data_IF_434553694513
#
_entry.id   IF_434553694513
#
_cell.length_a   1.000
_cell.length_b   1.000
_cell.length_c   1.000
_cell.angle_alpha   90.00
_cell.angle_beta   90.00
_cell.angle_gamma   90.00
#
_symmetry.space_group_name_H-M   'P 1'
#
loop_
_entity.id
_entity.type
_entity.pdbx_description
1 polymer ?
#
# COMPACT_ATOMS: atom_id res chain seq x y z
N UNK A 1 -36.91 -0.51 -17.84
CA UNK A 1 -35.95 -0.09 -18.21
C UNK A 1 -34.78 -0.05 -17.17
N UNK A 2 -33.82 -0.94 -18.45
CA UNK A 2 -32.45 -1.16 -17.37
C UNK A 2 -31.18 -0.27 -18.16
N UNK A 3 -31.81 0.90 -17.78
CA UNK A 3 -30.93 2.25 -18.28
C UNK A 3 -29.71 2.77 -17.39
N UNK A 4 -29.82 2.59 -16.36
CA UNK A 4 -28.77 3.32 -15.65
C UNK A 4 -27.73 2.52 -15.02
N UNK A 5 -27.37 1.20 -15.11
CA UNK A 5 -26.15 0.29 -14.53
C UNK A 5 -25.38 0.32 -15.75
N UNK A 6 -24.54 1.11 -15.22
CA UNK A 6 -23.27 0.98 -16.47
C UNK A 6 -22.72 -0.42 -14.78
N UNK A 7 -22.67 -1.47 -15.98
CA UNK A 7 -21.60 -2.41 -15.63
C UNK A 7 -20.38 -2.49 -15.84
N UNK A 8 -19.87 -1.60 -14.66
CA UNK A 8 -18.22 -1.37 -15.14
C UNK A 8 -18.18 -3.18 -15.30
N UNK A 9 -17.39 -4.41 -15.65
CA UNK A 9 -17.45 -5.18 -15.64
C UNK A 9 -15.95 -4.68 -14.33
N UNK A 10 -15.93 -5.50 -13.22
CA UNK A 10 -15.02 -6.22 -12.33
C UNK A 10 -14.19 -6.59 -12.89
N UNK A 11 -12.94 -6.48 -13.03
CA UNK A 11 -11.91 -7.59 -13.29
C UNK A 11 -12.19 -8.56 -12.49
N UNK A 12 -13.02 -9.50 -12.48
CA UNK A 12 -13.45 -10.89 -11.70
C UNK A 12 -11.78 -11.56 -11.14
N UNK A 13 -10.66 -11.47 -12.07
CA UNK A 13 -9.31 -11.81 -11.71
C UNK A 13 -8.57 -10.98 -10.80
N UNK A 14 -8.79 -9.73 -10.91
CA UNK A 14 -8.56 -8.59 -10.07
C UNK A 14 -9.25 -8.57 -9.02
N UNK A 15 -10.37 -8.55 -8.29
CA UNK A 15 -11.02 -8.50 -7.64
C UNK A 15 -10.87 -9.89 -6.74
N UNK A 16 -10.98 -11.08 -6.96
CA UNK A 16 -10.42 -12.54 -6.33
C UNK A 16 -8.96 -12.67 -6.03
N UNK A 17 -7.94 -11.87 -6.51
CA UNK A 17 -6.61 -11.74 -6.23
C UNK A 17 -6.58 -10.46 -4.89
N UNK A 18 -7.31 -9.57 -5.15
CA UNK A 18 -7.69 -8.72 -4.00
C UNK A 18 -8.24 -9.23 -2.77
N UNK A 19 -8.81 -9.98 -2.86
CA UNK A 19 -9.72 -10.97 -1.75
C UNK A 19 -9.03 -12.24 -0.93
N UNK A 20 -8.06 -12.60 -1.97
CA UNK A 20 -7.05 -13.40 -1.47
C UNK A 20 -6.08 -12.77 -0.87
N UNK A 21 -5.50 -11.76 -0.93
CA UNK A 21 -4.65 -10.74 -0.58
C UNK A 21 -4.89 -10.47 0.79
N UNK A 22 -6.09 -9.98 1.24
CA UNK A 22 -6.68 -9.61 2.37
C UNK A 22 -6.59 -10.72 2.84
N UNK A 23 -7.38 -12.22 2.49
CA UNK A 23 -7.09 -13.03 3.33
C UNK A 23 -5.61 -13.29 4.07
N UNK A 24 -4.68 -13.63 3.00
CA UNK A 24 -3.12 -13.63 3.03
C UNK A 24 -2.89 -12.32 4.43
N UNK A 25 -3.32 -11.43 4.23
CA UNK A 25 -2.99 -10.57 5.51
C UNK A 25 -3.93 -10.62 6.90
N UNK A 26 -4.86 -11.39 6.47
CA UNK A 26 -5.62 -12.02 7.96
C UNK A 26 -4.62 -13.01 8.18
N UNK A 27 -4.11 -13.73 7.96
CA UNK A 27 -3.22 -15.32 8.28
C UNK A 27 -2.15 -14.12 8.98
N UNK A 28 -1.63 -13.29 8.19
CA UNK A 28 -0.52 -12.56 8.85
C UNK A 28 -0.50 -11.63 10.17
N UNK A 29 -1.56 -11.14 10.33
CA UNK A 29 -2.13 -10.14 11.27
C UNK A 29 -2.09 -11.28 12.51
N UNK A 30 -2.92 -12.57 12.40
CA UNK A 30 -2.78 -13.75 13.22
C UNK A 30 -1.65 -14.44 13.74
N UNK A 31 -0.73 -14.32 13.27
CA UNK A 31 0.89 -14.75 13.01
C UNK A 31 1.72 -13.53 14.02
N UNK A 32 1.24 -12.51 13.91
CA UNK A 32 1.67 -11.25 14.61
C UNK A 32 1.48 -11.23 15.66
N UNK A 33 -0.15 -11.30 16.28
CA UNK A 33 -0.44 -11.56 17.17
C UNK A 33 0.36 -12.48 18.29
N UNK A 34 0.10 -13.70 17.66
CA UNK A 34 0.59 -14.88 18.94
C UNK A 34 2.16 -13.99 19.46
N UNK A 35 2.84 -13.77 17.86
CA UNK A 35 4.37 -13.84 18.36
C UNK A 35 4.33 -12.70 19.01
N UNK A 36 3.54 -11.28 19.00
CA UNK A 36 3.90 -10.58 19.60
C UNK A 36 3.50 -10.73 21.54
N UNK A 37 2.55 -11.73 21.68
CA UNK A 37 2.27 -12.55 23.12
C UNK A 37 3.29 -13.01 23.66
N UNK A 38 3.76 -14.10 22.97
CA UNK A 38 5.25 -14.77 23.11
C UNK A 38 6.45 -14.10 23.40
N UNK A 39 6.79 -13.10 22.69
CA UNK A 39 7.51 -11.83 22.83
C UNK A 39 7.56 -11.69 24.05
N UNK A 40 6.23 -10.78 24.38
CA UNK A 40 5.68 -9.92 25.73
C UNK A 40 6.02 -11.57 27.11
N UNK A 41 5.99 -12.54 26.61
CA UNK A 41 6.28 -13.91 27.85
C UNK A 41 7.57 -13.81 27.92
N UNK A 42 8.65 -13.75 26.74
CA UNK A 42 9.77 -13.54 26.66
C UNK A 42 10.45 -12.59 27.54
N UNK A 43 9.94 -11.64 26.96
CA UNK A 43 10.45 -10.21 27.81
C UNK A 43 10.42 -10.23 29.36
N UNK A 44 9.32 -10.52 29.99
CA UNK A 44 8.81 -10.58 30.97
C UNK A 44 9.82 -11.38 32.08
N UNK A 45 9.94 -12.54 31.13
CA UNK A 45 11.39 -13.44 31.76
C UNK A 45 12.87 -13.26 31.93
N UNK A 46 13.21 -12.31 31.09
CA UNK A 46 14.60 -11.68 31.10
C UNK A 46 14.53 -11.03 32.15
N UNK A 47 15.88 -11.23 32.76
CA UNK A 47 16.27 -10.00 34.08
C UNK A 47 16.09 -8.32 33.42
N UNK A 48 16.03 -7.65 34.46
CA UNK A 48 15.86 -5.78 34.26
C UNK A 48 17.21 -5.34 33.56
N UNK A 49 18.01 -6.14 34.31
CA UNK A 49 19.48 -5.82 34.09
C UNK A 49 20.13 -6.35 32.81
N UNK A 50 19.52 -7.04 32.06
CA UNK A 50 20.21 -7.73 30.21
C UNK A 50 20.04 -6.81 29.57
N UNK A 51 21.36 -7.04 28.98
CA UNK A 51 21.72 -6.10 27.66
C UNK A 51 20.79 -5.90 26.80
N UNK A 52 20.09 -7.41 26.54
CA UNK A 52 18.81 -7.37 25.36
C UNK A 52 17.75 -6.33 25.99
N UNK A 53 17.44 -5.84 26.78
CA UNK A 53 16.18 -5.27 27.19
C UNK A 53 16.84 -3.34 26.51
N UNK A 54 18.24 -3.33 26.79
CA UNK A 54 18.95 -2.13 26.16
C UNK A 54 18.36 -1.88 24.97
N UNK A 55 18.22 -3.08 23.85
CA UNK A 55 17.91 -2.54 22.08
C UNK A 55 16.58 -2.43 22.01
N UNK A 56 15.70 -2.47 23.19
CA UNK A 56 14.49 -1.45 22.94
C UNK A 56 13.35 -2.27 22.02
N UNK A 57 13.53 -3.99 21.90
CA UNK A 57 12.51 -4.14 20.95
C UNK A 57 11.31 -4.05 21.18
N UNK A 58 10.57 -4.18 22.15
CA UNK A 58 8.96 -3.82 22.57
C UNK A 58 8.62 -2.43 21.30
N UNK A 59 9.92 -0.90 21.67
CA UNK A 59 9.49 -0.01 20.91
C UNK A 59 10.09 -0.08 19.90
N UNK A 60 10.50 -0.53 18.82
CA UNK A 60 10.64 -1.02 17.55
C UNK A 60 10.02 -1.72 17.38
N UNK A 61 9.02 -2.82 17.23
CA UNK A 61 8.23 -3.60 16.93
C UNK A 61 7.32 -2.36 17.07
N UNK A 62 6.31 -1.77 17.56
CA UNK A 62 5.62 -0.90 18.09
C UNK A 62 5.73 0.11 17.29
N UNK A 63 7.00 0.72 16.93
CA UNK A 63 7.09 2.15 15.94
C UNK A 63 6.78 1.21 14.50
N UNK A 64 7.18 0.48 13.72
CA UNK A 64 7.12 -0.37 13.08
C UNK A 64 5.29 -0.99 12.55
N UNK A 65 4.53 -1.10 13.90
CA UNK A 65 3.40 -1.45 13.48
C UNK A 65 2.74 0.44 13.21
N UNK A 66 2.98 1.13 14.13
CA UNK A 66 2.66 2.70 14.08
C UNK A 66 2.84 3.18 12.26
N UNK A 67 3.53 2.71 12.30
CA UNK A 67 4.00 3.28 10.64
C UNK A 67 2.90 2.77 9.72
N UNK A 68 3.23 1.52 9.75
CA UNK A 68 2.46 0.97 8.57
C UNK A 68 1.02 0.98 8.82
N UNK A 69 0.43 1.69 10.14
CA UNK A 69 -0.93 1.92 10.44
C UNK A 69 -1.30 3.31 10.03
N UNK A 70 -0.06 4.14 10.00
CA UNK A 70 -0.29 5.41 9.86
C UNK A 70 -0.38 5.31 8.13
N UNK A 71 0.41 4.63 7.80
CA UNK A 71 0.47 4.78 6.04
C UNK A 71 -1.21 4.28 5.80
N UNK A 72 -1.93 3.64 6.54
CA UNK A 72 -2.59 2.51 5.67
C UNK A 72 -4.10 3.77 6.44
N UNK A 73 -4.38 4.73 7.30
CA UNK A 73 -4.74 5.73 7.24
C UNK A 73 -4.78 6.90 6.74
N UNK A 74 -3.82 7.42 6.26
CA UNK A 74 -3.59 8.62 5.61
C UNK A 74 -4.03 7.92 3.99
N UNK A 75 -3.89 6.76 3.42
CA UNK A 75 -4.88 6.19 2.47
C UNK A 75 -6.36 6.03 2.40
N UNK A 76 -6.58 5.24 3.80
CA UNK A 76 -7.79 5.01 3.90
C UNK A 76 -8.81 7.16 3.77
N UNK A 77 -7.87 8.08 4.34
CA UNK A 77 -8.51 9.36 4.26
C UNK A 77 -8.47 10.29 2.96
N UNK A 78 -7.67 9.38 2.26
CA UNK A 78 -7.56 9.55 0.30
C UNK A 78 -8.91 9.31 -0.23
N UNK A 79 -8.93 7.74 0.19
CA UNK A 79 -10.08 6.97 -0.51
C UNK A 79 -11.02 7.69 -0.22
N UNK A 80 -11.70 8.32 1.48
CA UNK A 80 -12.86 9.07 1.34
C UNK A 80 -12.76 10.39 1.03
N UNK A 81 -11.85 10.96 -0.10
CA UNK A 81 -12.27 12.25 -0.62
C UNK A 81 -12.32 11.49 -2.28
N UNK A 82 -11.94 10.79 -2.92
CA UNK A 82 -12.60 10.14 -3.93
C UNK A 82 -13.85 9.79 -3.75
N UNK A 83 -13.66 8.75 -2.81
CA UNK A 83 -15.14 7.93 -2.58
C UNK A 83 -15.72 8.36 -1.47
N UNK A 84 -16.55 9.71 -1.19
CA UNK A 84 -17.02 10.19 -0.11
C UNK A 84 -18.53 9.46 0.43
N UNK A 85 -19.21 8.41 -0.24
CA UNK A 85 -20.15 7.35 -0.02
C UNK A 85 -19.75 6.22 -0.06
N UNK A 86 -18.90 6.00 -0.37
CA UNK A 86 -17.80 4.83 0.22
C UNK A 86 -18.28 3.72 -1.15
N UNK A 87 -18.99 4.43 -2.21
CA UNK A 87 -19.86 3.97 -3.42
C UNK A 87 -18.88 5.01 -4.52
N UNK A 88 -18.43 3.57 -5.86
CA UNK A 88 -18.09 4.02 -6.94
C UNK A 88 -19.44 4.93 -7.75
N UNK A 89 -19.36 6.04 -8.07
CA UNK A 89 -20.24 6.81 -8.61
C UNK A 89 -19.71 7.21 -10.07
N UNK A 90 -20.06 6.58 -11.37
CA UNK A 90 -19.73 7.64 -12.67
C UNK A 90 -20.20 8.77 -12.67
N UNK A 91 -18.91 10.01 -12.87
CA UNK A 91 -19.55 11.14 -12.34
C UNK A 91 -18.81 12.29 -11.50
N UNK A 92 -18.57 11.15 -10.49
CA UNK A 92 -18.49 11.78 -8.96
C UNK A 92 -17.29 12.23 -8.60
N UNK A 93 -16.53 11.37 -9.46
CA UNK A 93 -14.99 11.73 -8.92
C UNK A 93 -14.16 11.40 -10.43
N UNK A 94 -13.07 12.25 -10.63
CA UNK A 94 -11.99 12.19 -11.90
C UNK A 94 -10.95 10.77 -11.61
N UNK A 95 -11.27 9.98 -12.99
CA UNK A 95 -10.01 9.09 -12.64
C UNK A 95 -8.69 9.29 -12.72
N UNK A 96 -8.03 10.57 -12.71
CA UNK A 96 -7.14 11.09 -12.06
C UNK A 96 -6.83 10.92 -10.65
N UNK A 97 -7.63 11.46 -9.85
CA UNK A 97 -7.82 11.20 -8.42
C UNK A 97 -7.97 9.69 -8.04
N UNK A 98 -8.90 9.01 -8.82
CA UNK A 98 -8.87 7.17 -8.14
C UNK A 98 -7.36 7.14 -8.67
N UNK A 99 -6.54 7.15 -9.76
CA UNK A 99 -5.53 6.58 -9.83
C UNK A 99 -4.34 7.09 -8.67
N UNK A 100 -4.37 8.27 -8.97
CA UNK A 100 -3.55 8.70 -7.48
C UNK A 100 -3.55 8.37 -6.03
N UNK A 101 -4.96 8.07 -5.94
CA UNK A 101 -5.65 7.72 -4.34
C UNK A 101 -4.72 6.06 -4.21
N UNK A 102 -4.87 5.18 -5.43
CA UNK A 102 -4.66 4.01 -5.50
C UNK A 102 -2.79 3.96 -5.15
N UNK A 103 -2.45 4.86 -6.05
CA UNK A 103 -1.28 4.30 -6.24
C UNK A 103 -0.48 4.85 -4.71
N UNK A 104 -1.06 5.63 -3.95
CA UNK A 104 -0.47 5.42 -2.50
C UNK A 104 0.11 4.21 -1.69
N UNK A 105 -0.50 3.21 -2.03
CA UNK A 105 -0.38 1.84 -1.74
C UNK A 105 0.95 1.45 -1.92
N UNK A 106 1.78 2.13 -2.84
CA UNK A 106 2.83 1.93 -3.77
C UNK A 106 4.49 2.01 -2.66
N UNK A 107 3.73 3.32 -1.47
CA UNK A 107 4.42 4.21 -0.53
C UNK A 107 4.70 2.63 0.63
N UNK A 108 4.15 1.70 0.61
CA UNK A 108 4.28 0.03 1.70
C UNK A 108 5.52 -0.55 0.93
N UNK A 109 6.24 0.11 -0.06
CA UNK A 109 7.22 -0.31 -0.56
C UNK A 109 8.30 0.67 0.99
N UNK A 110 8.54 1.59 0.58
CA UNK A 110 9.20 2.03 1.53
C UNK A 110 8.97 2.26 2.72
N UNK A 111 7.49 1.58 3.49
CA UNK A 111 7.45 1.19 4.95
C UNK A 111 8.27 -0.14 5.29
N UNK A 112 8.24 -1.34 4.32
CA UNK A 112 9.12 -2.55 4.30
C UNK A 112 10.24 -1.94 4.78
N UNK A 113 11.20 -1.05 3.64
CA UNK A 113 12.53 -1.16 3.66
C UNK A 113 13.09 -0.64 4.96
N UNK A 114 11.95 0.39 5.46
CA UNK A 114 12.67 1.54 6.60
C UNK A 114 12.38 0.15 7.75
N UNK A 115 11.61 -0.93 7.98
CA UNK A 115 11.40 -1.78 8.95
C UNK A 115 12.39 -2.54 9.11
N UNK A 116 12.91 -3.18 7.99
CA UNK A 116 14.32 -3.70 7.50
C UNK A 116 15.29 -3.06 8.64
N UNK A 117 15.72 -1.79 7.68
CA UNK A 117 16.69 -0.94 7.91
C UNK A 117 16.97 -1.35 9.77
N UNK A 118 15.74 -1.05 10.29
CA UNK A 118 15.98 -0.81 11.76
C UNK A 118 15.77 -2.00 12.62
N UNK A 119 15.10 -3.01 11.64
CA UNK A 119 15.22 -4.56 12.57
C UNK A 119 16.73 -4.59 12.30
N UNK A 120 17.94 -4.92 11.01
CA UNK A 120 18.82 -4.60 11.32
C UNK A 120 19.77 -4.16 11.80
N UNK A 121 19.78 -3.14 11.94
CA UNK A 121 20.15 -2.23 13.06
C UNK A 121 20.36 -2.46 14.48
N UNK A 122 19.19 -2.75 15.07
CA UNK A 122 19.02 -3.77 16.32
C UNK A 122 19.24 -5.09 16.15
N UNK A 123 19.14 -5.56 14.87
CA UNK A 123 20.04 -7.54 15.05
C UNK A 123 21.21 -7.63 15.19
N UNK A 124 22.13 -6.38 14.53
CA UNK A 124 23.62 -6.42 14.36
C UNK A 124 23.96 -6.28 15.86
N UNK A 125 23.19 -5.46 16.79
CA UNK A 125 23.79 -4.84 17.68
C UNK A 125 23.24 -5.90 19.22
N UNK A 126 22.26 -6.13 18.40
CA UNK A 126 22.00 -7.78 19.49
C UNK A 126 22.99 -9.36 18.96
N UNK A 127 23.85 -9.11 17.73
CA UNK A 127 24.66 -10.57 17.82
C UNK A 127 25.88 -9.87 18.34
N UNK A 128 26.26 -8.68 18.23
CA UNK A 128 27.50 -8.23 19.14
C UNK A 128 27.30 -8.32 20.38
N UNK A 129 25.98 -8.40 21.28
CA UNK A 129 25.83 -8.88 22.52
C UNK A 129 26.35 -10.42 22.53
N UNK A 130 26.47 -10.92 21.90
CA UNK A 130 26.94 -12.59 21.81
C UNK A 130 28.32 -13.01 21.90
N UNK A 131 28.76 -11.78 21.28
CA UNK A 131 30.23 -12.02 21.65
C UNK A 131 30.54 -11.55 22.97
N UNK A 132 29.75 -11.05 24.15
CA UNK A 132 30.15 -10.80 25.20
C UNK A 132 29.79 -11.91 26.14
N UNK A 133 29.43 -12.86 25.46
CA UNK A 133 28.55 -13.99 26.13
C UNK A 133 29.23 -14.93 26.27
N UNK A 134 30.42 -14.92 26.43
CA UNK A 134 31.66 -16.01 26.94
C UNK A 134 31.41 -16.25 28.45
N UNK A 135 30.51 -15.75 29.33
CA UNK A 135 30.26 -15.81 30.69
C UNK A 135 29.29 -17.06 30.85
N UNK A 136 28.95 -18.01 30.00
CA UNK A 136 28.07 -19.36 30.57
C UNK A 136 26.40 -18.84 30.68
N UNK A 137 25.85 -17.49 31.00
CA UNK A 137 24.25 -16.45 30.90
C UNK A 137 24.12 -16.64 29.94
N UNK A 138 24.66 -16.18 28.43
CA UNK A 138 24.19 -15.78 27.67
C UNK A 138 23.78 -17.25 26.34
N UNK A 139 24.13 -18.15 26.79
CA UNK A 139 23.77 -19.38 25.86
C UNK A 139 22.45 -19.66 25.85
N UNK A 140 21.03 -18.96 27.16
CA UNK A 140 20.22 -19.47 27.56
C UNK A 140 19.15 -18.24 26.86
N UNK A 141 19.86 -17.03 26.12
CA UNK A 141 18.83 -16.08 25.49
C UNK A 141 18.48 -16.88 23.85
N UNK A 142 17.27 -17.16 24.04
CA UNK A 142 16.94 -18.52 23.39
C UNK A 142 17.01 -18.08 21.85
N UNK A 143 17.32 -19.14 20.60
CA UNK A 143 16.55 -19.60 19.72
C UNK A 143 15.13 -19.41 19.41
N UNK A 144 14.30 -19.73 20.40
CA UNK A 144 12.86 -19.93 20.47
C UNK A 144 12.44 -17.78 20.68
N UNK A 145 13.26 -17.38 20.84
CA UNK A 145 13.23 -15.79 21.56
C UNK A 145 13.49 -14.92 19.72
N UNK A 146 14.63 -15.39 18.97
CA UNK A 146 15.17 -14.97 18.02
C UNK A 146 14.61 -15.23 16.82
N UNK A 147 13.31 -16.46 16.79
CA UNK A 147 12.60 -17.31 16.02
C UNK A 147 11.18 -16.32 15.95
N UNK A 148 10.91 -15.87 17.00
CA UNK A 148 9.92 -15.47 17.37
C UNK A 148 9.73 -13.96 16.99
N UNK A 149 10.49 -13.13 17.17
CA UNK A 149 11.13 -12.01 16.46
C UNK A 149 11.14 -12.01 15.00
N UNK A 150 11.74 -12.66 14.49
CA UNK A 150 11.80 -13.04 12.76
C UNK A 150 10.77 -13.00 12.45
N UNK A 151 9.77 -14.22 13.10
CA UNK A 151 8.45 -14.11 12.84
C UNK A 151 7.61 -12.90 12.85
N UNK A 152 7.67 -12.49 13.64
CA UNK A 152 6.82 -10.94 14.09
C UNK A 152 7.50 -10.05 13.43
N UNK A 153 8.38 -9.90 13.09
CA UNK A 153 9.42 -9.00 11.80
C UNK A 153 8.92 -9.93 10.34
N UNK A 154 8.80 -10.97 10.37
CA UNK A 154 7.80 -11.25 8.68
C UNK A 154 6.49 -11.19 8.49
N UNK A 155 6.09 -11.34 9.79
CA UNK A 155 4.21 -10.87 9.63
C UNK A 155 4.30 -9.98 9.17
N UNK A 156 4.63 -8.36 10.33
CA UNK A 156 4.77 -6.89 9.77
C UNK A 156 5.14 -6.95 8.44
N UNK A 157 6.21 -7.44 7.90
CA UNK A 157 6.54 -6.93 6.62
C UNK A 157 5.40 -7.81 4.99
N UNK A 158 5.09 -9.00 5.79
CA UNK A 158 3.94 -9.30 5.07
C UNK A 158 2.91 -8.95 5.05
N UNK A 159 2.10 -8.27 6.39
CA UNK A 159 0.95 -7.22 6.18
C UNK A 159 1.26 -5.91 4.89
N UNK A 160 2.42 -5.32 4.95
CA UNK A 160 2.76 -4.51 4.76
C UNK A 160 2.90 -4.66 2.87
N UNK A 161 3.27 -6.20 2.38
CA UNK A 161 3.43 -6.60 1.23
C UNK A 161 1.73 -6.79 0.85
N UNK A 162 1.26 -7.09 1.50
CA UNK A 162 0.06 -7.60 1.01
C UNK A 162 -0.90 -5.89 0.62
N UNK A 163 -1.21 -4.87 1.85
CA UNK A 163 -1.19 -3.90 1.17
C UNK A 163 -0.85 -3.40 -0.36
N UNK A 164 0.48 -3.24 -0.57
CA UNK A 164 1.42 -2.66 -1.59
C UNK A 164 0.75 -3.94 -2.48
N UNK A 165 0.49 -4.94 -2.78
CA UNK A 165 -0.24 -5.50 -3.56
C UNK A 165 -1.88 -5.54 -4.14
N UNK A 166 -2.58 -5.48 -2.52
CA UNK A 166 -3.82 -4.56 -3.00
C UNK A 166 -4.35 -3.23 -3.93
N UNK A 167 -3.28 -2.64 -3.19
CA UNK A 167 -2.99 -1.53 -4.26
C UNK A 167 -2.72 -1.54 -5.74
N UNK A 168 -1.84 -2.78 -6.05
CA UNK A 168 -1.64 -3.38 -7.76
C UNK A 168 -2.52 -3.79 -7.81
N UNK A 169 -3.43 -4.65 -7.13
CA UNK A 169 -4.63 -4.66 -7.68
C UNK A 169 -5.93 -4.20 -8.06
N UNK A 170 -5.73 -3.15 -7.34
CA UNK A 170 -6.79 -1.65 -7.46
C UNK A 170 -6.17 -1.28 -8.50
N UNK A 171 -5.13 -0.68 -9.07
CA UNK A 171 -4.93 0.00 -10.14
C UNK A 171 -5.72 -0.52 -11.38
N UNK A 172 -4.86 -2.26 -11.27
CA UNK A 172 -5.76 -2.64 -12.45
C UNK A 172 -6.93 -3.31 -12.59
N UNK A 173 -7.88 -2.77 -11.86
CA UNK A 173 -9.12 -2.97 -11.57
C UNK A 173 -9.39 -1.92 -12.41
N UNK A 174 -8.99 -0.61 -11.90
CA UNK A 174 -9.22 1.19 -12.50
C UNK A 174 -9.31 1.01 -13.82
N UNK A 175 -7.62 0.61 -14.04
CA UNK A 175 -7.00 0.39 -15.44
C UNK A 175 -8.33 -0.32 -16.41
N UNK A 176 -8.50 -1.27 -16.03
CA UNK A 176 -9.46 -2.25 -16.88
C UNK A 176 -10.84 -1.10 -16.95
N UNK A 177 -11.57 -1.13 -16.09
CA UNK A 177 -13.17 -0.49 -16.02
C UNK A 177 -12.85 1.06 -16.89
N UNK A 178 -11.84 1.48 -16.93
CA UNK A 178 -11.82 2.90 -16.95
C UNK A 178 -10.39 2.69 -18.36
N UNK A 179 -11.45 1.96 -19.80
CA UNK A 179 -10.34 2.19 -20.96
C UNK A 179 -10.06 4.05 -21.27
N UNK A 180 -8.64 4.20 -20.27
CA UNK A 180 -8.17 5.48 -21.36
C UNK A 180 -8.86 5.62 -22.76
N UNK A 181 -9.76 7.08 -22.74
CA UNK A 181 -10.18 6.98 -24.49
C UNK A 181 -8.88 6.70 -25.15
N UNK A 182 -8.94 6.46 -26.00
CA UNK A 182 -8.05 6.49 -27.33
C UNK A 182 -8.07 7.83 -27.55
N UNK A 183 -7.40 8.86 -26.96
CA UNK A 183 -7.55 10.06 -27.71
C UNK A 183 -7.17 10.00 -29.39
N UNK A 184 -8.31 9.39 -29.78
CA UNK A 184 -8.81 9.83 -31.47
C UNK A 184 -7.89 11.38 -31.47
N UNK A 185 -6.30 11.71 -31.81
CA UNK A 185 -6.00 12.48 -32.55
C UNK A 185 -6.71 12.06 -34.01
N UNK A 186 -7.73 13.07 -34.17
CA UNK A 186 -8.18 13.53 -35.37
C UNK A 186 -7.32 14.19 -35.52
N UNK A 187 -6.17 14.16 -36.45
CA UNK A 187 -5.33 15.02 -37.56
C UNK A 187 -6.46 15.46 -38.26
N UNK A 188 -6.89 16.24 -38.26
CA UNK A 188 -7.79 16.34 -39.47
C UNK A 188 -7.00 17.94 -39.84
N UNK A 189 -6.00 17.75 -39.71
CA UNK A 189 -4.96 18.84 -40.28
C UNK A 189 -4.93 19.10 -41.88
N UNK A 190 -5.78 19.49 -42.60
CA UNK A 190 -5.57 19.91 -43.65
C UNK A 190 -7.25 19.74 -44.77
N UNK A 191 -8.21 20.70 -44.51
CA UNK A 191 -8.07 21.10 -45.39
C UNK A 191 -9.06 22.69 -45.46
N UNK A 192 -8.23 23.42 -45.57
CA UNK A 192 -8.17 25.12 -45.54
C UNK A 192 -9.92 25.54 -46.52
N UNK A 193 -10.46 25.84 -45.68
CA UNK A 193 -11.58 26.74 -45.97
C UNK A 193 -10.93 27.60 -47.19
N UNK A 194 -10.97 27.91 -48.53
CA UNK A 194 -11.30 29.34 -49.53
C UNK A 194 -12.19 30.34 -48.49
N UNK A 195 -11.22 31.49 -48.11
CA UNK A 195 -11.80 32.47 -47.84
C UNK A 195 -12.63 32.84 -49.14
N UNK A 196 -13.68 33.27 -48.39
CA UNK A 196 -14.75 34.14 -49.39
C UNK A 196 -14.69 35.46 -49.42
N UNK A 197 -13.84 36.51 -50.57
CA UNK A 197 -13.98 37.86 -49.86
C UNK A 197 -15.24 38.48 -50.94
N UNK A 198 -15.80 39.36 -50.15
CA UNK A 198 -16.88 39.61 -50.16
C UNK A 198 -17.24 41.08 -50.97
N UNK A 199 -17.85 41.11 -51.95
CA UNK A 199 -18.05 42.49 -52.77
C UNK A 199 -19.52 42.99 -53.33
N UNK A 200 -19.91 43.04 -52.49
CA UNK A 200 -21.20 44.30 -52.88
C UNK A 200 -21.15 44.99 -53.87
N UNK A 201 -21.30 45.25 -54.71
CA UNK A 201 -22.30 46.52 -56.08
C UNK A 201 -23.29 46.04 -57.06
N UNK A 202 -23.93 46.93 -56.49
CA UNK A 202 -25.56 47.40 -57.45
C UNK A 202 -24.75 47.59 -58.39
N UNK A 203 -25.44 47.38 -59.92
CA UNK A 203 -25.76 48.56 -60.73
C UNK A 203 -26.72 47.72 -61.61
N UNK A 204 -28.18 48.32 -61.70
CA UNK A 204 -28.82 48.34 -62.64
C UNK A 204 -28.56 49.23 -63.54
N UNK A 205 -29.00 48.61 -65.15
CA UNK A 205 -29.45 50.03 -65.81
C UNK A 205 -29.82 48.96 -67.26
N UNK A 206 -31.01 49.18 -67.47
CA UNK A 206 -31.78 49.41 -69.23
C UNK A 206 -31.19 48.52 -70.39
#
# INVERSE_FOLDING_TARGET
EPSLGMNISLDDVGYDRLLSESENMIVQIDLLVVTLQSLRGYYCQISKEHPVRDLQWPSLVSASLLRIAQQLSEISDEFRLVFPHGLFRPGASNITSIIGAVSLFRRFAQVRLSILADVEDRHASYLDLDDIALSGEGARHTPGFRLTLALAVSAMLGVAQGLQNCGRHLERIVESSFPLEEVKCNENYGHTTAIQFGGSGDSNDS
#
